data_IF_211417523009
#
_entry.id   IF_211417523009
#
_cell.length_a   1.000
_cell.length_b   1.000
_cell.length_c   1.000
_cell.angle_alpha   90.00
_cell.angle_beta   90.00
_cell.angle_gamma   90.00
#
_symmetry.space_group_name_H-M   'P 1'
#
loop_
_entity.id
_entity.type
_entity.pdbx_description
1 polymer ?
#
# COMPACT_ATOMS: atom_id res chain seq x y z
N UNK A 1 5.21 -19.14 -2.13
CA UNK A 1 3.99 -19.82 -2.76
C UNK A 1 4.46 -21.48 -3.01
N UNK A 2 3.41 -22.33 -3.12
CA UNK A 2 4.15 -23.82 -3.77
C UNK A 2 3.51 -23.81 -5.38
N UNK A 3 5.03 -24.15 -5.54
CA UNK A 3 5.03 -24.05 -7.30
C UNK A 3 4.17 -25.99 -7.54
N UNK A 4 4.67 -26.66 -6.73
CA UNK A 4 4.10 -28.00 -7.15
C UNK A 4 4.60 -28.84 -5.41
N UNK A 5 4.68 -30.40 -5.33
CA UNK A 5 4.15 -31.09 -3.77
C UNK A 5 5.76 -30.59 -3.22
N UNK A 6 6.78 -30.49 -4.30
CA UNK A 6 8.47 -30.00 -3.70
C UNK A 6 8.86 -28.82 -3.82
N UNK A 7 8.41 -28.12 -4.84
CA UNK A 7 8.87 -26.85 -5.46
C UNK A 7 8.15 -25.58 -4.79
N UNK A 8 8.86 -24.45 -4.40
CA UNK A 8 8.53 -23.78 -3.67
C UNK A 8 9.15 -22.49 -4.47
N UNK A 9 8.42 -21.43 -4.45
CA UNK A 9 8.20 -19.74 -4.91
C UNK A 9 8.77 -18.90 -3.65
N UNK A 10 10.02 -18.53 -3.66
CA UNK A 10 10.18 -17.57 -2.64
C UNK A 10 10.58 -16.01 -3.24
N UNK A 11 9.65 -15.02 -1.95
CA UNK A 11 10.17 -13.86 -2.43
C UNK A 11 10.28 -13.36 -1.00
N UNK A 12 10.54 -11.81 -1.36
CA UNK A 12 11.35 -11.19 -0.20
C UNK A 12 11.50 -9.69 -0.66
N UNK A 13 11.99 -8.64 0.11
CA UNK A 13 12.48 -7.57 -0.06
C UNK A 13 14.33 -7.83 0.60
N UNK A 14 15.16 -6.93 -0.11
CA UNK A 14 16.16 -6.86 0.83
C UNK A 14 17.16 -5.86 0.95
N UNK A 15 18.27 -5.49 1.41
CA UNK A 15 18.67 -3.54 1.73
C UNK A 15 20.25 -4.45 1.65
N UNK A 16 20.95 -3.77 0.60
CA UNK A 16 22.49 -3.45 0.81
C UNK A 16 22.95 -2.63 1.79
N UNK A 17 22.26 -1.84 2.80
CA UNK A 17 22.68 -1.54 3.70
C UNK A 17 21.98 -2.00 5.28
N UNK A 18 22.77 -1.49 6.69
CA UNK A 18 22.50 -2.05 8.14
C UNK A 18 20.73 -0.94 8.49
N UNK A 19 20.13 -0.72 7.28
CA UNK A 19 18.60 0.00 7.75
C UNK A 19 17.64 -0.90 7.99
N UNK A 20 16.50 -0.47 8.60
CA UNK A 20 15.04 -1.25 8.01
C UNK A 20 14.78 -1.45 6.90
N UNK A 21 14.86 -0.31 6.21
CA UNK A 21 14.20 -0.01 4.68
C UNK A 21 14.93 -1.15 3.56
N UNK A 22 14.37 -1.48 2.54
CA UNK A 22 14.62 -2.50 1.43
C UNK A 22 15.62 -1.46 0.34
N UNK A 23 16.19 -1.83 -0.63
CA UNK A 23 16.39 -1.63 -1.84
C UNK A 23 15.68 -1.89 -2.92
N UNK A 24 15.50 -3.27 -2.64
CA UNK A 24 14.91 -3.69 -3.84
C UNK A 24 13.79 -4.87 -3.51
N UNK A 25 13.73 -5.96 -4.32
CA UNK A 25 12.66 -7.20 -3.87
C UNK A 25 13.77 -8.48 -4.29
N UNK A 26 13.69 -9.68 -4.22
CA UNK A 26 13.96 -10.82 -4.55
C UNK A 26 13.38 -11.85 -5.13
N UNK A 27 13.31 -12.90 -6.04
CA UNK A 27 12.45 -13.99 -6.41
C UNK A 27 14.07 -15.20 -6.34
N UNK A 28 13.05 -16.04 -5.67
CA UNK A 28 14.27 -17.69 -5.79
C UNK A 28 13.35 -18.49 -5.67
N UNK A 29 13.71 -20.06 -5.97
CA UNK A 29 12.45 -21.31 -6.31
C UNK A 29 13.90 -22.25 -5.66
N UNK A 30 13.03 -23.66 -5.00
CA UNK A 30 13.71 -24.50 -5.15
C UNK A 30 13.05 -25.28 -6.37
N UNK A 31 14.18 -26.08 -6.51
CA UNK A 31 13.87 -27.25 -7.55
C UNK A 31 14.18 -28.36 -6.90
N UNK A 32 13.32 -29.83 -6.89
CA UNK A 32 13.69 -30.80 -6.13
C UNK A 32 14.12 -30.70 -5.16
N UNK A 33 13.75 -29.41 -3.95
CA UNK A 33 14.00 -29.39 -2.92
C UNK A 33 15.31 -28.41 -2.75
N UNK A 34 15.91 -28.32 -3.97
CA UNK A 34 17.20 -27.58 -3.37
C UNK A 34 17.09 -25.95 -4.03
N UNK A 35 17.60 -25.08 -3.31
CA UNK A 35 17.42 -23.74 -3.69
C UNK A 35 18.25 -22.77 -4.85
N UNK A 36 17.75 -22.44 -5.41
CA UNK A 36 18.15 -22.16 -6.58
C UNK A 36 19.04 -20.47 -6.56
N UNK A 37 19.66 -20.00 -7.72
CA UNK A 37 20.20 -18.51 -7.85
C UNK A 37 19.05 -17.77 -7.50
N UNK A 38 18.97 -16.65 -6.33
CA UNK A 38 17.56 -15.88 -6.30
C UNK A 38 18.43 -14.72 -7.41
N UNK A 39 17.03 -14.29 -8.10
CA UNK A 39 17.14 -12.89 -8.75
C UNK A 39 16.63 -11.58 -8.08
N UNK A 40 17.60 -10.49 -7.95
CA UNK A 40 17.44 -9.55 -7.03
C UNK A 40 16.89 -8.55 -8.30
N UNK A 41 16.32 -7.65 -8.11
CA UNK A 41 15.41 -6.21 -8.30
C UNK A 41 15.65 -4.93 -7.69
N UNK A 42 16.41 -4.14 -7.74
CA UNK A 42 16.58 -2.82 -7.48
C UNK A 42 15.14 -1.95 -7.43
N UNK A 43 14.82 -1.38 -6.59
CA UNK A 43 13.27 -0.41 -6.91
C UNK A 43 14.09 0.87 -8.09
N UNK A 44 15.00 1.45 -7.88
CA UNK A 44 15.12 2.31 -8.86
C UNK A 44 15.38 1.69 -10.75
N UNK A 45 15.09 0.49 -10.64
CA UNK A 45 15.74 -0.46 -12.00
C UNK A 45 14.39 -0.88 -12.65
N UNK A 46 13.23 -1.05 -11.53
CA UNK A 46 12.15 -1.04 -12.21
C UNK A 46 11.21 -0.48 -12.58
N UNK A 47 10.67 -1.11 -14.10
CA UNK A 47 10.26 0.07 -14.77
C UNK A 47 8.78 0.67 -14.23
N UNK A 48 8.69 2.24 -14.69
CA UNK A 48 7.43 2.38 -13.95
C UNK A 48 7.23 2.76 -12.40
N UNK A 49 8.56 2.47 -11.57
CA UNK A 49 8.64 2.68 -10.18
C UNK A 49 8.43 4.07 -9.58
N UNK A 50 8.65 4.73 -10.23
CA UNK A 50 8.62 6.17 -9.86
C UNK A 50 7.39 6.99 -10.12
N UNK A 51 6.48 6.41 -11.05
CA UNK A 51 5.20 6.68 -11.72
C UNK A 51 4.13 7.31 -10.49
N UNK A 52 4.76 7.05 -9.54
CA UNK A 52 3.78 7.43 -8.77
C UNK A 52 4.18 9.23 -7.91
N UNK A 53 5.60 9.45 -8.81
CA UNK A 53 6.32 11.08 -8.08
C UNK A 53 5.49 12.03 -8.99
N UNK A 54 5.52 13.21 -8.88
CA UNK A 54 5.47 14.34 -9.83
C UNK A 54 6.57 13.87 -11.49
N UNK A 55 6.06 14.53 -12.28
CA UNK A 55 7.07 14.36 -13.45
C UNK A 55 8.67 15.07 -13.14
N UNK A 56 8.14 16.16 -12.60
CA UNK A 56 9.38 16.78 -12.49
C UNK A 56 10.27 16.62 -11.23
N UNK A 57 9.66 15.34 -10.47
CA UNK A 57 10.48 15.05 -9.43
C UNK A 57 11.14 13.20 -10.15
N UNK A 58 10.61 12.84 -11.10
CA UNK A 58 11.00 11.80 -11.38
C UNK A 58 12.34 12.21 -12.54
N UNK A 59 11.82 13.27 -13.33
CA UNK A 59 13.44 14.02 -13.82
C UNK A 59 14.35 14.56 -13.24
N UNK A 60 14.36 14.88 -11.93
CA UNK A 60 15.56 15.27 -10.70
C UNK A 60 16.16 13.60 -10.63
N UNK A 61 15.10 13.01 -10.21
CA UNK A 61 16.01 11.32 -9.65
C UNK A 61 16.73 10.83 -11.09
N UNK A 62 16.30 11.18 -12.08
CA UNK A 62 16.98 10.32 -13.22
C UNK A 62 18.28 11.38 -13.96
N UNK A 63 18.33 12.59 -13.63
CA UNK A 63 19.43 13.39 -13.69
C UNK A 63 20.45 13.01 -12.55
N UNK A 64 19.96 12.40 -11.19
CA UNK A 64 20.80 12.04 -10.09
C UNK A 64 21.33 10.91 -10.19
N UNK A 65 20.85 9.99 -11.11
CA UNK A 65 20.93 8.44 -11.46
C UNK A 65 22.29 8.06 -12.71
N UNK A 66 21.80 9.25 -13.66
CA UNK A 66 22.69 9.79 -14.79
C UNK A 66 23.96 10.00 -14.31
N UNK A 67 23.96 10.92 -13.10
CA UNK A 67 25.13 12.13 -12.67
C UNK A 67 25.87 10.35 -11.73
N UNK A 68 25.58 9.69 -11.07
CA UNK A 68 26.17 8.80 -10.43
C UNK A 68 26.47 7.59 -11.21
N UNK A 69 25.86 7.07 -12.43
CA UNK A 69 26.40 6.45 -13.01
C UNK A 69 27.67 6.95 -14.22
N UNK A 70 27.60 8.11 -14.18
CA UNK A 70 29.03 8.92 -14.54
C UNK A 70 30.58 8.28 -14.05
N UNK A 71 29.93 8.36 -12.65
CA UNK A 71 31.30 8.20 -11.60
C UNK A 71 31.27 7.09 -11.14
N UNK A 72 30.72 5.50 -12.19
CA UNK A 72 30.29 4.62 -11.84
C UNK A 72 30.16 3.95 -10.08
N UNK A 73 29.43 4.68 -9.90
CA UNK A 73 28.38 4.95 -8.72
C UNK A 73 26.82 4.42 -8.96
N UNK A 74 26.22 3.47 -8.35
CA UNK A 74 24.40 3.20 -8.49
C UNK A 74 23.90 3.96 -7.99
N UNK A 75 22.81 4.78 -8.14
CA UNK A 75 22.15 5.30 -7.06
C UNK A 75 20.61 4.26 -6.75
N UNK A 76 20.74 4.04 -5.58
CA UNK A 76 20.20 3.82 -4.64
C UNK A 76 18.52 4.13 -4.00
N UNK A 77 17.66 3.62 -4.60
CA UNK A 77 16.61 4.18 -3.37
C UNK A 77 16.06 2.69 -2.17
N UNK A 78 15.66 3.97 -0.64
CA UNK A 78 15.05 2.85 -0.16
C UNK A 78 13.70 3.08 0.36
N UNK A 79 13.13 2.10 0.71
CA UNK A 79 11.40 2.02 1.58
C UNK A 79 11.66 1.08 1.93
N UNK A 80 10.58 1.65 3.31
CA UNK A 80 9.55 0.22 4.02
C UNK A 80 8.74 -0.54 3.02
N UNK A 81 8.54 -1.08 3.59
CA UNK A 81 7.64 -2.03 2.82
C UNK A 81 6.63 -3.10 3.17
N UNK A 82 5.29 -3.05 3.23
CA UNK A 82 4.75 -4.09 3.77
C UNK A 82 3.77 -4.71 2.45
N UNK A 83 4.55 -6.43 2.80
CA UNK A 83 5.27 -7.05 1.90
C UNK A 83 3.52 -7.92 2.23
N UNK A 84 2.82 -8.39 1.01
CA UNK A 84 1.94 -9.44 0.51
C UNK A 84 2.16 -10.33 0.64
N UNK A 85 1.60 -11.95 0.98
CA UNK A 85 1.67 -13.06 0.24
C UNK A 85 1.92 -12.99 -1.39
N UNK A 86 2.92 -13.76 -1.87
CA UNK A 86 3.17 -14.50 -3.12
C UNK A 86 1.50 -14.60 -3.56
N UNK A 87 0.81 -13.93 -4.89
CA UNK A 87 -0.35 -14.14 -5.25
C UNK A 87 -0.50 -15.03 -6.80
N UNK A 88 -0.55 -16.06 -6.62
CA UNK A 88 -1.15 -17.01 -8.40
C UNK A 88 -1.39 -15.94 -9.66
N UNK A 89 -1.13 -15.94 -10.70
CA UNK A 89 -1.43 -15.12 -11.43
C UNK A 89 -1.58 -15.82 -12.95
N UNK A 90 -2.77 -16.61 -12.96
CA UNK A 90 -2.72 -17.89 -14.34
C UNK A 90 -1.47 -18.92 -13.61
N UNK A 91 -0.38 -18.76 -15.00
CA UNK A 91 0.86 -19.75 -14.99
C UNK A 91 1.77 -18.62 -14.10
N UNK A 92 1.94 -17.47 -13.90
CA UNK A 92 2.81 -16.40 -12.90
C UNK A 92 2.35 -16.08 -11.55
N UNK A 93 2.97 -15.27 -11.09
CA UNK A 93 2.64 -14.87 -10.09
C UNK A 93 2.67 -13.15 -9.43
N UNK A 94 3.02 -12.53 -8.81
CA UNK A 94 2.61 -11.32 -8.57
C UNK A 94 2.97 -11.36 -7.33
N UNK A 95 4.19 -10.11 -6.89
CA UNK A 95 4.73 -9.47 -5.95
C UNK A 95 3.45 -8.18 -5.37
N UNK A 96 3.31 -7.51 -4.21
CA UNK A 96 2.12 -6.70 -4.19
C UNK A 96 3.44 -6.15 -3.00
N UNK A 97 3.71 -5.03 -3.04
CA UNK A 97 4.30 -4.20 -1.91
C UNK A 97 3.68 -2.72 -1.58
N UNK A 98 3.51 -2.26 -0.35
CA UNK A 98 3.17 -1.09 -0.13
C UNK A 98 4.18 -0.68 0.79
N UNK A 99 4.75 1.06 0.28
CA UNK A 99 5.60 1.71 0.85
C UNK A 99 5.00 2.33 1.96
N UNK A 100 5.34 2.47 3.23
CA UNK A 100 5.43 3.02 3.80
C UNK A 100 6.87 4.22 4.73
N UNK A 101 6.58 5.20 5.64
CA UNK A 101 7.42 5.63 6.51
C UNK A 101 6.98 6.03 7.60
N UNK A 102 7.19 6.15 8.76
CA UNK A 102 7.23 6.37 10.27
C UNK A 102 7.08 7.89 10.51
N UNK A 103 5.44 8.39 10.75
CA UNK A 103 5.39 9.55 11.09
C UNK A 103 5.76 10.63 12.59
N UNK A 104 5.91 11.48 12.63
CA UNK A 104 6.13 11.93 14.30
C UNK A 104 5.53 13.18 14.12
N UNK A 105 4.76 13.67 15.40
CA UNK A 105 4.53 14.56 15.83
C UNK A 105 5.26 15.45 17.09
N UNK A 106 5.42 16.76 16.78
CA UNK A 106 6.01 17.53 18.38
C UNK A 106 4.96 17.97 19.14
N UNK A 107 5.69 17.85 20.58
CA UNK A 107 4.55 17.34 21.40
C UNK A 107 5.43 18.76 22.46
N UNK A 108 5.06 19.52 22.86
CA UNK A 108 5.16 20.15 24.13
C UNK A 108 4.88 19.98 25.02
N UNK A 109 5.72 19.86 26.21
CA UNK A 109 5.37 19.73 27.49
C UNK A 109 6.02 20.48 28.66
N UNK A 110 5.49 20.79 29.49
CA UNK A 110 5.51 21.59 30.63
C UNK A 110 6.01 20.86 32.25
N UNK A 111 6.77 21.08 32.57
CA UNK A 111 7.02 20.35 33.49
C UNK A 111 7.42 21.60 34.31
N UNK A 112 7.45 21.18 35.90
CA UNK A 112 7.40 22.32 37.23
C UNK A 112 8.96 21.85 37.70
N UNK A 113 9.95 22.60 37.62
CA UNK A 113 11.11 22.05 38.53
C UNK A 113 11.58 22.78 39.90
N UNK A 114 11.15 22.87 40.64
CA UNK A 114 11.43 23.99 42.05
C UNK A 114 10.10 25.34 41.60
N UNK A 115 9.08 25.03 41.19
CA UNK A 115 8.23 25.82 40.99
C UNK A 115 7.97 27.07 39.37
N UNK A 116 9.52 26.46 39.02
CA UNK A 116 9.45 26.88 37.92
C UNK A 116 8.82 26.15 36.53
N UNK A 117 7.75 26.75 35.73
CA UNK A 117 7.54 26.22 34.57
C UNK A 117 8.98 25.59 33.77
N UNK A 118 9.09 24.72 33.01
CA UNK A 118 10.43 24.21 32.25
C UNK A 118 9.31 23.83 31.45
N UNK A 119 9.44 24.41 30.09
CA UNK A 119 8.57 23.73 28.28
C UNK A 119 9.62 22.87 27.83
N UNK A 120 9.70 21.55 27.34
CA UNK A 120 10.54 20.47 26.51
C UNK A 120 9.68 20.13 25.52
N UNK A 121 10.39 20.31 24.16
CA UNK A 121 9.42 19.83 22.93
C UNK A 121 9.91 18.12 22.81
N UNK A 122 8.86 17.23 22.60
CA UNK A 122 9.69 15.77 22.03
C UNK A 122 8.99 15.38 21.29
N UNK A 123 9.52 14.70 20.31
CA UNK A 123 8.57 14.02 18.59
C UNK A 123 8.07 12.81 19.57
N UNK A 124 6.63 12.66 18.95
CA UNK A 124 6.17 11.45 19.75
C UNK A 124 5.84 11.04 18.22
N UNK A 125 5.69 9.16 17.88
CA UNK A 125 4.92 8.36 16.73
C UNK A 125 3.44 9.21 16.97
N UNK A 126 3.54 9.08 15.55
CA UNK A 126 2.03 9.68 14.68
C UNK A 126 1.78 8.63 13.83
N UNK A 127 2.37 7.37 14.17
CA UNK A 127 1.54 6.11 12.75
C UNK A 127 2.98 6.33 11.86
N UNK A 128 1.93 5.25 10.84
CA UNK A 128 3.03 5.02 9.51
C UNK A 128 2.16 5.74 8.61
N UNK A 129 2.62 6.48 7.43
CA UNK A 129 2.15 7.12 6.42
C UNK A 129 2.65 6.29 5.14
N UNK A 130 1.82 5.91 4.22
CA UNK A 130 1.60 4.99 3.09
C UNK A 130 1.89 5.87 2.11
N UNK A 131 2.49 5.89 0.93
CA UNK A 131 3.21 6.25 -0.23
C UNK A 131 2.22 5.82 -1.57
N UNK A 132 2.97 4.74 -1.83
CA UNK A 132 2.83 3.74 -3.21
C UNK A 132 2.70 2.78 -2.81
N UNK A 133 2.42 1.96 -3.71
CA UNK A 133 1.86 0.49 -3.50
C UNK A 133 2.63 -0.21 -5.30
N UNK A 134 3.75 -1.13 -4.96
CA UNK A 134 4.02 -1.37 -6.37
C UNK A 134 3.70 -2.81 -6.37
N UNK A 135 3.31 -3.54 -8.35
CA UNK A 135 2.90 -4.70 -8.05
C UNK A 135 3.88 -4.87 -9.40
N UNK A 136 4.14 -6.29 -9.48
CA UNK A 136 5.42 -6.54 -10.06
C UNK A 136 4.76 -8.13 -10.31
N UNK A 137 4.69 -8.58 -11.47
CA UNK A 137 4.53 -9.84 -12.03
C UNK A 137 5.88 -10.87 -12.26
N UNK A 138 5.81 -12.18 -12.18
CA UNK A 138 6.81 -13.20 -12.00
C UNK A 138 6.74 -14.27 -12.99
N UNK A 139 7.76 -14.58 -13.74
CA UNK A 139 7.30 -16.00 -14.01
C UNK A 139 7.70 -17.21 -13.15
N UNK A 140 7.68 -18.71 -13.38
CA UNK A 140 8.04 -19.61 -12.52
C UNK A 140 9.52 -19.85 -12.39
N UNK A 141 10.37 -19.14 -13.22
CA UNK A 141 11.58 -19.01 -12.83
C UNK A 141 12.07 -18.04 -12.08
N UNK A 142 11.15 -16.89 -11.84
CA UNK A 142 11.30 -15.75 -10.92
C UNK A 142 11.89 -14.55 -11.69
N UNK A 143 11.69 -14.12 -13.13
CA UNK A 143 11.96 -13.48 -13.98
C UNK A 143 10.97 -12.66 -14.18
N UNK A 144 11.43 -11.11 -13.59
CA UNK A 144 10.40 -10.21 -13.97
C UNK A 144 10.20 -9.72 -15.39
N UNK A 145 8.46 -10.06 -15.43
CA UNK A 145 7.88 -9.92 -17.01
C UNK A 145 7.31 -8.51 -16.81
N UNK A 146 7.04 -7.52 -15.81
CA UNK A 146 6.53 -6.47 -15.64
C UNK A 146 6.52 -5.62 -14.51
N UNK A 147 6.46 -4.44 -14.44
CA UNK A 147 6.41 -4.04 -13.01
C UNK A 147 5.32 -2.91 -12.93
N UNK A 148 4.52 -2.49 -12.12
CA UNK A 148 3.84 -0.92 -12.18
C UNK A 148 3.96 -0.91 -10.94
N UNK A 149 3.41 0.80 -10.64
CA UNK A 149 3.71 1.37 -9.40
C UNK A 149 2.98 2.40 -9.42
N UNK A 150 1.78 2.88 -8.49
CA UNK A 150 0.64 3.79 -8.44
C UNK A 150 0.53 4.22 -6.73
N UNK A 151 0.13 5.43 -6.66
CA UNK A 151 -0.07 6.59 -5.99
C UNK A 151 -1.03 5.59 -4.97
N UNK A 152 -0.78 5.64 -3.79
CA UNK A 152 -1.65 5.54 -2.75
C UNK A 152 -1.67 6.30 -1.35
N UNK A 153 -2.31 7.29 -0.94
CA UNK A 153 -1.76 8.45 0.34
C UNK A 153 -3.15 8.49 0.99
N UNK A 154 -3.23 7.24 1.81
CA UNK A 154 -4.97 6.68 2.65
C UNK A 154 -4.44 8.25 4.09
N UNK A 155 -5.30 9.00 4.38
CA UNK A 155 -5.69 9.78 4.99
C UNK A 155 -5.45 8.83 6.31
N UNK A 156 -5.69 7.85 6.65
CA UNK A 156 -5.29 6.56 8.23
C UNK A 156 -3.89 6.69 8.09
N UNK A 157 -3.78 7.05 9.14
CA UNK A 157 -2.03 6.73 9.73
C UNK A 157 -2.00 5.65 10.49
N UNK A 158 -1.90 4.25 10.31
CA UNK A 158 -2.50 3.13 11.70
C UNK A 158 -0.74 3.40 12.27
N UNK A 159 -0.58 2.82 13.85
CA UNK A 159 0.18 2.42 14.52
C UNK A 159 1.01 1.31 14.74
N UNK A 160 0.60 0.73 13.48
CA UNK A 160 1.07 -0.75 12.98
C UNK A 160 0.80 -0.83 11.27
N UNK A 161 1.66 -1.59 10.87
CA UNK A 161 2.38 -1.75 9.68
C UNK A 161 1.21 -2.58 9.10
N UNK A 162 0.60 -2.31 8.41
CA UNK A 162 -0.90 -3.13 8.18
C UNK A 162 -0.60 -2.96 6.42
N UNK A 163 -1.32 -4.28 6.20
CA UNK A 163 -1.98 -3.96 4.61
C UNK A 163 -3.10 -3.45 4.16
N UNK A 164 -3.00 -2.35 3.37
CA UNK A 164 -4.46 -1.94 3.18
C UNK A 164 -5.33 -2.38 1.79
N UNK A 165 -4.18 -3.10 0.76
CA UNK A 165 -4.66 -3.46 -0.35
C UNK A 165 -5.61 -4.73 -0.34
N UNK A 166 -6.54 -5.05 -0.95
CA UNK A 166 -6.92 -6.58 -1.08
C UNK A 166 -7.41 -6.65 -2.85
N UNK A 167 -6.39 -8.17 -3.11
CA UNK A 167 -6.55 -8.70 -4.01
C UNK A 167 -7.86 -9.21 -4.63
N UNK A 168 -8.90 -9.25 -5.48
CA UNK A 168 -10.14 -9.92 -5.88
C UNK A 168 -9.75 -11.25 -6.13
N UNK A 169 -10.66 -12.03 -5.90
CA UNK A 169 -10.09 -13.57 -7.14
C UNK A 169 -9.97 -12.89 -8.29
N UNK A 170 -9.08 -13.66 -8.61
CA UNK A 170 -8.94 -13.35 -10.35
C UNK A 170 -9.71 -13.96 -11.54
N UNK A 171 -10.46 -12.84 -12.08
CA UNK A 171 -11.19 -12.85 -13.22
C UNK A 171 -10.18 -13.21 -14.17
N UNK A 172 -11.00 -14.14 -15.20
CA UNK A 172 -9.44 -14.86 -16.15
C UNK A 172 -8.40 -13.68 -17.30
N UNK A 173 -8.93 -12.58 -16.84
CA UNK A 173 -8.16 -11.47 -18.03
C UNK A 173 -7.80 -9.77 -16.75
N UNK A 174 -8.03 -10.63 -15.73
CA UNK A 174 -7.51 -9.01 -15.15
C UNK A 174 -7.15 -9.23 -13.41
N UNK A 175 -6.38 -8.33 -12.64
CA UNK A 175 -5.82 -7.97 -11.71
C UNK A 175 -6.06 -6.66 -11.08
N UNK A 176 -7.46 -7.23 -10.06
CA UNK A 176 -8.51 -6.56 -9.06
C UNK A 176 -7.27 -6.09 -7.58
N UNK A 177 -6.89 -4.49 -7.57
CA UNK A 177 -6.66 -4.14 -6.41
C UNK A 177 -7.70 -3.37 -5.98
N UNK A 178 -8.13 -3.53 -4.65
CA UNK A 178 -8.98 -2.47 -4.53
C UNK A 178 -8.53 -2.26 -2.68
N UNK A 179 -8.84 -0.85 -2.19
CA UNK A 179 -8.72 -0.45 -0.93
C UNK A 179 -9.37 0.21 -0.81
N UNK A 180 -9.60 0.49 0.74
CA UNK A 180 -10.79 1.51 1.46
C UNK A 180 -9.80 2.68 2.74
N UNK A 181 -10.01 3.78 2.17
CA UNK A 181 -9.67 5.07 3.38
C UNK A 181 -10.70 6.38 3.32
N UNK A 182 -11.17 6.20 4.76
CA UNK A 182 -11.97 7.21 5.44
C UNK A 182 -13.28 6.51 4.03
N UNK A 183 -13.98 7.72 3.35
CA UNK A 183 -14.85 7.45 2.96
C UNK A 183 -15.22 7.03 1.73
N UNK A 184 -14.25 6.56 1.35
CA UNK A 184 -13.81 6.17 -0.28
C UNK A 184 -13.24 4.62 -0.13
N UNK A 185 -13.48 3.96 -1.49
CA UNK A 185 -13.14 3.06 -1.65
C UNK A 185 -11.90 3.37 -3.22
N UNK A 186 -11.02 2.54 -3.21
CA UNK A 186 -10.48 2.81 -4.47
C UNK A 186 -10.46 1.01 -5.14
N UNK A 187 -10.48 1.37 -6.32
CA UNK A 187 -10.21 -0.02 -6.89
C UNK A 187 -9.52 0.45 -8.45
N UNK A 188 -8.00 -0.37 -8.35
CA UNK A 188 -7.45 -0.25 -9.51
C UNK A 188 -7.40 -1.93 -10.25
N UNK A 189 -7.06 -1.40 -11.81
CA UNK A 189 -7.76 -2.87 -12.93
C UNK A 189 -6.44 -2.58 -13.55
N UNK A 190 -5.83 -3.72 -13.47
CA UNK A 190 -4.43 -4.27 -14.69
C UNK A 190 -4.76 -5.73 -15.60
N UNK A 191 -4.56 -5.15 -16.60
CA UNK A 191 -4.33 -6.60 -17.58
C UNK A 191 -3.15 -7.08 -16.76
N UNK A 192 -3.02 -8.89 -17.60
CA UNK A 192 -1.96 -9.55 -17.17
C UNK A 192 -0.41 -9.06 -17.99
N UNK A 193 -0.99 -8.41 -19.07
CA UNK A 193 0.29 -7.34 -19.26
C UNK A 193 1.14 -6.30 -18.43
N UNK A 194 0.38 -5.90 -17.54
CA UNK A 194 0.49 -4.97 -16.86
C UNK A 194 0.44 -3.44 -17.21
N UNK A 195 -0.68 -3.41 -18.02
CA UNK A 195 -1.54 -2.61 -18.43
C UNK A 195 -2.63 -2.13 -17.60
N UNK A 196 -2.95 -0.61 -17.04
CA UNK A 196 -3.99 -0.27 -15.99
C UNK A 196 -5.14 -0.04 -16.46
N UNK A 197 -6.45 -0.75 -16.72
CA UNK A 197 -7.40 -1.04 -17.70
C UNK A 197 -8.57 0.06 -17.06
N UNK A 198 -8.05 0.15 -15.07
CA UNK A 198 -9.30 0.75 -14.66
C UNK A 198 -8.48 1.23 -13.47
N UNK A 199 -8.87 2.56 -12.83
CA UNK A 199 -8.58 3.54 -11.86
C UNK A 199 -9.67 4.39 -11.55
N UNK A 200 -10.79 3.44 -10.69
CA UNK A 200 -12.22 4.12 -10.21
C UNK A 200 -11.86 4.22 -8.97
N UNK A 201 -12.67 5.76 -8.40
CA UNK A 201 -12.89 5.79 -6.92
C UNK A 201 -14.07 5.43 -6.84
N UNK A 202 -14.63 4.69 -5.89
CA UNK A 202 -16.15 4.78 -5.63
C UNK A 202 -16.34 5.52 -4.88
N UNK A 203 -17.68 6.05 -4.70
CA UNK A 203 -18.24 7.22 -3.85
C UNK A 203 -18.80 6.60 -2.28
N UNK A 204 -18.38 7.48 -1.93
CA UNK A 204 -18.57 7.24 -0.14
C UNK A 204 -19.40 6.43 0.23
N UNK A 205 -19.06 5.75 1.40
CA UNK A 205 -19.82 5.23 2.19
C UNK A 205 -20.94 5.99 3.18
N UNK A 206 -22.54 6.49 2.78
CA UNK A 206 -22.98 7.54 3.51
C UNK A 206 -23.40 7.06 4.12
N UNK A 207 -23.68 8.41 5.22
CA UNK A 207 -24.63 8.28 6.44
C UNK A 207 -26.08 7.42 6.19
N UNK A 208 -26.44 7.19 7.30
CA UNK A 208 -27.88 6.31 7.33
C UNK A 208 -28.66 7.33 7.03
N UNK A 209 -29.00 8.54 7.47
CA UNK A 209 -30.17 9.29 7.04
C UNK A 209 -29.76 10.57 6.00
N UNK A 210 -30.63 10.82 5.48
CA UNK A 210 -30.64 12.11 4.14
C UNK A 210 -30.03 13.22 4.72
N UNK A 211 -30.18 13.56 5.92
CA UNK A 211 -29.50 14.86 6.40
C UNK A 211 -28.06 14.71 7.41
N UNK A 212 -27.43 13.59 6.72
CA UNK A 212 -26.06 12.95 7.65
C UNK A 212 -25.36 13.28 7.27
N UNK A 213 -24.37 14.16 7.72
CA UNK A 213 -23.00 14.85 7.10
C UNK A 213 -21.93 13.79 7.94
N UNK A 214 -20.77 13.13 6.71
CA UNK A 214 -19.90 12.01 7.52
C UNK A 214 -18.56 13.42 7.36
N UNK A 215 -18.36 12.91 8.71
CA UNK A 215 -16.96 14.14 9.36
C UNK A 215 -15.57 13.58 9.02
N UNK A 216 -16.00 12.25 9.58
CA UNK A 216 -14.89 11.21 9.69
C UNK A 216 -15.43 9.80 9.65
N UNK A 217 -14.30 9.31 8.68
CA UNK A 217 -14.56 7.91 8.59
C UNK A 217 -13.30 6.56 8.98
N UNK A 218 -13.77 5.96 9.33
CA UNK A 218 -12.37 4.83 9.41
C UNK A 218 -13.00 3.49 8.99
N UNK A 219 -12.36 3.27 7.91
CA UNK A 219 -12.76 1.72 6.95
C UNK A 219 -12.18 0.97 6.63
N UNK A 220 -12.35 -0.41 6.60
CA UNK A 220 -11.54 -1.41 6.31
C UNK A 220 -12.17 -2.30 5.13
N UNK A 221 -11.44 -3.00 4.52
CA UNK A 221 -12.17 -3.82 3.12
C UNK A 221 -11.55 -5.10 3.19
N UNK A 222 -12.00 -6.05 3.11
CA UNK A 222 -11.62 -7.65 2.44
C UNK A 222 -12.33 -8.44 1.91
N UNK A 223 -11.53 -9.21 0.77
CA UNK A 223 -12.00 -9.79 0.03
C UNK A 223 -13.20 -10.68 0.00
N UNK A 224 -14.47 -11.05 -0.34
CA UNK A 224 -15.56 -12.02 0.39
C UNK A 224 -15.32 -13.03 -0.83
N UNK A 225 -15.83 -12.79 -1.82
CA UNK A 225 -16.02 -14.04 -2.69
C UNK A 225 -16.12 -13.45 -4.77
N UNK A 226 -16.18 -13.96 -5.60
CA UNK A 226 -16.04 -13.29 -6.67
C UNK A 226 -15.61 -12.36 -7.01
N UNK A 227 -16.39 -11.23 -7.69
CA UNK A 227 -16.23 -9.50 -7.64
C UNK A 227 -16.41 -8.73 -6.28
N UNK A 228 -16.86 -9.47 -4.98
CA UNK A 228 -17.45 -8.82 -3.84
C UNK A 228 -16.78 -8.76 -2.68
N UNK A 229 -16.60 -7.80 -2.35
CA UNK A 229 -15.76 -7.06 -1.12
C UNK A 229 -16.85 -6.59 0.10
N UNK A 230 -16.40 -6.90 0.82
CA UNK A 230 -16.74 -6.49 2.62
C UNK A 230 -16.12 -5.50 3.10
N UNK A 231 -17.24 -3.94 3.04
CA UNK A 231 -16.44 -2.97 4.01
C UNK A 231 -17.04 -2.43 5.30
N UNK A 232 -16.55 -2.14 5.97
CA UNK A 232 -16.56 -2.05 7.27
C UNK A 232 -16.20 -1.03 8.16
N UNK A 233 -16.48 -0.46 9.33
CA UNK A 233 -15.92 0.95 9.86
C UNK A 233 -17.23 1.54 10.90
N UNK A 234 -16.29 2.66 11.22
CA UNK A 234 -17.11 3.68 11.90
C UNK A 234 -17.47 4.66 11.16
N UNK A 235 -18.05 5.63 11.07
CA UNK A 235 -18.79 6.96 10.85
C UNK A 235 -18.91 8.17 11.53
N UNK A 236 -18.04 9.48 11.77
CA UNK A 236 -18.76 10.15 12.73
C UNK A 236 -19.31 11.07 12.19
N UNK A 237 -20.77 11.01 11.97
CA UNK A 237 -21.82 11.89 11.74
C UNK A 237 -22.20 12.98 12.41
N UNK A 238 -22.25 14.10 11.57
CA UNK A 238 -23.17 15.28 12.02
C UNK A 238 -24.59 15.70 11.37
N UNK A 239 -25.71 15.87 12.20
CA UNK A 239 -26.47 16.04 11.58
C UNK A 239 -27.28 16.83 12.46
N UNK A 240 -28.00 18.15 11.47
CA UNK A 240 -28.57 19.81 12.03
C UNK A 240 -29.96 20.14 11.66
N UNK A 241 -30.18 18.94 10.96
CA UNK A 241 -31.76 19.26 10.22
C UNK A 241 -32.92 18.13 11.39
N UNK A 242 -32.41 17.19 11.12
CA UNK A 242 -33.36 16.67 12.10
C UNK A 242 -33.29 16.54 13.99
N UNK A 243 -34.16 16.60 14.22
CA UNK A 243 -34.69 17.10 15.33
C UNK A 243 -34.38 15.80 16.85
N UNK A 244 -35.23 14.87 15.92
CA UNK A 244 -35.29 13.10 16.77
C UNK A 244 -33.75 12.21 16.55
N UNK A 245 -32.93 13.03 15.77
CA UNK A 245 -31.28 12.55 15.83
C UNK A 245 -30.51 13.43 17.09
N UNK A 246 -29.49 12.47 17.71
CA UNK A 246 -28.31 12.98 18.19
C UNK A 246 -27.58 13.67 16.94
N UNK A 247 -27.32 15.34 17.39
CA UNK A 247 -26.68 16.17 16.53
C UNK A 247 -25.19 15.57 15.85
N UNK A 248 -24.71 14.79 16.81
CA UNK A 248 -23.21 14.35 16.38
C UNK A 248 -23.22 12.68 16.96
N UNK A 249 -23.10 11.57 16.29
CA UNK A 249 -22.98 10.86 16.53
C UNK A 249 -22.05 9.63 15.68
N UNK A 250 -21.12 8.33 16.29
CA UNK A 250 -20.85 7.23 15.50
C UNK A 250 -21.48 6.31 15.22
N UNK A 251 -21.54 5.56 14.10
CA UNK A 251 -22.57 4.19 13.69
C UNK A 251 -21.34 3.87 12.96
N UNK A 252 -21.57 2.66 13.17
CA UNK A 252 -21.08 1.05 12.74
C UNK A 252 -21.61 0.55 11.29
N UNK A 253 -21.25 0.74 10.19
CA UNK A 253 -21.38 0.04 9.24
C UNK A 253 -20.89 -0.89 8.57
N UNK A 254 -21.51 -1.67 7.70
CA UNK A 254 -21.20 -2.61 7.23
C UNK A 254 -21.78 -2.75 5.85
N UNK A 255 -20.94 -2.79 4.32
CA UNK A 255 -21.39 -2.88 3.01
C UNK A 255 -20.70 -3.95 2.05
N UNK A 256 -21.82 -4.55 1.40
CA UNK A 256 -21.33 -5.62 0.89
C UNK A 256 -21.22 -4.42 -1.10
N UNK A 257 -19.77 -5.01 -1.78
CA UNK A 257 -19.74 -3.94 -2.62
C UNK A 257 -19.51 -4.94 -3.68
N UNK A 258 -19.53 -4.46 -4.60
CA UNK A 258 -19.57 -5.39 -6.34
C UNK A 258 -18.34 -4.53 -6.55
N UNK A 259 -17.47 -5.22 -7.78
CA UNK A 259 -16.57 -4.45 -8.00
C UNK A 259 -16.89 -5.11 -9.72
N UNK A 260 -17.05 -4.06 -10.71
CA UNK A 260 -17.66 -4.62 -11.73
C UNK A 260 -16.32 -4.34 -13.00
#
# INVERSE_FOLDING_TARGET
AALDKKDILISGTYSTGNGSSSTGLYMTTTVDGELQAANFYNYIDLENFLSYLPERTQARIDKKKERMASRGKDLEISYNMAIHEIIPCGDDYLFLGEAYYPTYRTETRTTYVNGKPTTTTVQVFDGYQYTHALIAKFNKAGELLWSQCFKMYPFTKPFYVKRFIRVAGQTQNAIKLVFADGNNIYGKEFDFNGVMVSDKTSASINGSMENDKVRYASSEIYYWYDNFFLSYGVQRIKNTKDEDVKRKRNILFVNKIKFD
#
